data_IF_877386516640
#
_entry.id   IF_877386516640
#
_cell.length_a   1.000
_cell.length_b   1.000
_cell.length_c   1.000
_cell.angle_alpha   90.00
_cell.angle_beta   90.00
_cell.angle_gamma   90.00
#
_symmetry.space_group_name_H-M   'P 1'
#
loop_
_entity.id
_entity.type
_entity.pdbx_description
1 polymer ?
#
# COMPACT_ATOMS: atom_id res chain seq x y z
N UNK A 1 -20.97 12.06 -10.70
CA UNK A 1 -22.25 12.74 -10.37
C UNK A 1 -22.41 12.49 -8.59
N UNK A 2 -21.94 11.51 -8.08
CA UNK A 2 -22.31 11.59 -6.61
C UNK A 2 -21.26 12.98 -5.82
N UNK A 3 -20.25 13.12 -5.94
CA UNK A 3 -19.33 13.75 -5.72
C UNK A 3 -19.87 15.23 -5.74
N UNK A 4 -20.90 15.34 -6.62
CA UNK A 4 -21.56 16.83 -7.04
C UNK A 4 -23.51 17.27 -6.46
N UNK A 5 -23.67 16.24 -6.22
CA UNK A 5 -24.71 16.34 -5.53
C UNK A 5 -24.86 15.86 -3.94
N UNK A 6 -23.82 15.48 -3.38
CA UNK A 6 -23.71 14.77 -2.19
C UNK A 6 -22.63 15.41 -1.65
N UNK A 7 -22.63 17.17 -1.45
CA UNK A 7 -21.50 17.68 -0.35
C UNK A 7 -21.00 16.85 0.70
N UNK A 8 -21.70 16.37 1.49
CA UNK A 8 -21.15 15.03 2.38
C UNK A 8 -19.64 14.24 2.16
N UNK A 9 -20.00 13.37 1.05
CA UNK A 9 -18.84 12.60 0.37
C UNK A 9 -17.67 13.55 0.05
N UNK A 10 -17.99 14.70 -0.41
CA UNK A 10 -16.69 15.33 0.01
C UNK A 10 -16.08 15.33 1.29
N UNK A 11 -16.55 15.63 2.00
CA UNK A 11 -16.04 15.85 3.36
C UNK A 11 -15.19 14.20 4.10
N UNK A 12 -16.12 13.50 3.43
CA UNK A 12 -15.36 12.08 3.96
C UNK A 12 -14.39 12.07 3.09
N UNK A 13 -13.83 12.59 1.93
CA UNK A 13 -12.33 12.62 0.94
C UNK A 13 -11.45 13.46 2.10
N UNK A 14 -11.87 14.59 2.63
CA UNK A 14 -10.94 15.74 3.23
C UNK A 14 -10.67 15.07 4.22
N UNK A 15 -11.20 14.35 5.20
CA UNK A 15 -10.96 13.87 6.23
C UNK A 15 -10.30 12.55 6.30
N UNK A 16 -10.43 11.81 5.01
CA UNK A 16 -9.39 10.85 4.88
C UNK A 16 -7.63 11.07 4.26
N UNK A 17 -8.15 12.74 3.69
CA UNK A 17 -6.63 12.94 3.26
C UNK A 17 -5.67 13.45 4.60
N UNK A 18 -6.55 14.45 5.33
CA UNK A 18 -6.36 14.39 6.80
C UNK A 18 -5.70 13.66 7.82
N UNK A 19 -6.71 12.62 7.75
CA UNK A 19 -6.26 11.07 8.08
C UNK A 19 -4.04 10.98 7.88
N UNK A 20 -4.12 10.62 6.59
CA UNK A 20 -3.26 10.10 5.59
C UNK A 20 -1.84 11.09 6.17
N UNK A 21 -1.90 12.31 5.64
CA UNK A 21 -1.02 13.58 6.38
C UNK A 21 -0.90 13.74 7.78
N UNK A 22 -2.00 13.39 8.86
CA UNK A 22 -1.16 13.55 9.97
C UNK A 22 -0.65 12.28 10.73
N UNK A 23 -1.02 11.00 10.00
CA UNK A 23 0.25 10.03 10.24
C UNK A 23 1.29 9.99 9.76
N UNK A 24 1.64 10.34 8.31
CA UNK A 24 3.00 11.16 7.84
C UNK A 24 3.47 11.94 8.78
N UNK A 25 3.34 12.55 9.28
CA UNK A 25 3.71 13.93 10.11
C UNK A 25 3.99 13.24 11.31
N UNK A 26 3.32 12.42 12.20
CA UNK A 26 3.21 11.57 13.17
C UNK A 26 4.80 10.51 13.16
N UNK A 27 5.04 9.91 12.14
CA UNK A 27 5.86 8.87 11.69
C UNK A 27 7.31 9.79 11.17
N UNK A 28 7.18 10.90 10.76
CA UNK A 28 8.36 11.83 10.38
C UNK A 28 8.58 12.61 11.43
N UNK A 29 7.64 13.36 12.47
CA UNK A 29 8.40 13.78 13.87
C UNK A 29 9.09 12.73 14.88
N UNK A 30 8.63 11.44 15.24
CA UNK A 30 9.48 10.33 15.40
C UNK A 30 10.40 9.77 14.94
N UNK A 31 11.44 10.47 13.47
CA UNK A 31 12.24 10.21 13.10
C UNK A 31 12.26 8.76 12.11
N UNK A 32 10.93 8.84 11.31
CA UNK A 32 11.12 7.25 10.54
C UNK A 32 11.62 7.79 9.67
N UNK A 33 11.69 7.23 8.04
CA UNK A 33 11.99 7.70 6.81
C UNK A 33 10.89 6.97 5.90
N UNK A 34 10.20 7.86 4.85
CA UNK A 34 9.11 7.30 4.13
C UNK A 34 10.23 6.79 2.65
N UNK A 35 9.39 5.93 2.40
CA UNK A 35 10.11 5.09 1.38
C UNK A 35 8.95 4.77 0.88
N UNK A 36 9.19 4.06 -0.58
CA UNK A 36 8.80 3.09 -1.84
C UNK A 36 9.43 2.20 -1.88
N UNK A 37 8.72 1.16 -1.88
CA UNK A 37 9.40 -0.48 -2.02
C UNK A 37 8.39 -0.75 -3.28
N UNK A 38 9.26 -2.11 -4.45
CA UNK A 38 8.21 -2.13 -5.50
C UNK A 38 6.80 -2.62 -5.45
N UNK A 39 5.70 -2.21 -6.24
CA UNK A 39 4.31 -3.08 -6.20
C UNK A 39 4.25 -4.30 -7.04
N UNK A 40 5.28 -4.34 -7.76
CA UNK A 40 5.51 -5.82 -8.71
C UNK A 40 6.58 -6.45 -8.19
N UNK A 41 5.93 -7.69 -7.65
CA UNK A 41 7.26 -8.72 -7.00
C UNK A 41 7.44 -10.30 -7.92
N UNK A 42 8.50 -10.81 -7.92
CA UNK A 42 9.09 -11.66 -8.76
C UNK A 42 8.19 -13.13 -8.22
N UNK A 43 8.15 -12.78 -6.35
CA UNK A 43 7.74 -13.90 -5.64
C UNK A 43 6.52 -13.05 -4.49
N UNK A 44 5.32 -13.67 -4.51
CA UNK A 44 4.11 -12.58 -3.60
C UNK A 44 4.31 -13.35 -2.14
N UNK A 45 4.84 -12.51 -1.24
CA UNK A 45 5.12 -12.59 0.36
C UNK A 45 4.75 -11.33 1.15
N UNK A 46 5.26 -11.54 2.48
CA UNK A 46 4.54 -10.32 3.43
C UNK A 46 2.88 -10.55 3.79
N UNK A 47 2.25 -11.86 3.76
CA UNK A 47 1.08 -11.72 3.83
C UNK A 47 0.43 -13.24 3.68
N UNK A 48 -0.53 -13.64 3.71
CA UNK A 48 -1.17 -14.72 4.00
C UNK A 48 -2.67 -14.62 2.74
N UNK A 49 -2.63 -14.43 1.10
CA UNK A 49 -3.66 -13.38 0.43
C UNK A 49 -3.54 -14.25 -1.18
N UNK A 50 -4.26 -13.91 -1.60
CA UNK A 50 -4.17 -14.53 -3.27
C UNK A 50 -3.51 -13.46 -3.75
N UNK A 51 -2.68 -13.65 -4.47
CA UNK A 51 -1.92 -12.49 -5.54
C UNK A 51 -3.10 -12.06 -6.69
N UNK A 52 -2.61 -10.93 -7.30
CA UNK A 52 -2.88 -10.75 -9.38
C UNK A 52 -1.92 -11.09 -9.68
N UNK A 53 -1.76 -12.14 -10.50
CA UNK A 53 -0.66 -11.76 -11.34
C UNK A 53 -0.46 -11.52 -12.67
N UNK A 54 0.40 -10.78 -13.19
CA UNK A 54 0.83 -9.67 -13.99
C UNK A 54 1.70 -10.74 -15.44
N UNK A 55 2.54 -10.23 -16.59
CA UNK A 55 3.02 -11.08 -17.01
C UNK A 55 4.07 -9.64 -18.06
N UNK A 56 5.07 -9.68 -17.45
CA UNK A 56 6.38 -8.77 -18.11
C UNK A 56 6.56 -9.14 -19.50
N UNK A 57 6.06 -8.45 -20.66
CA UNK A 57 6.47 -8.96 -22.29
C UNK A 57 7.82 -9.07 -22.48
N UNK A 58 8.39 -7.69 -21.99
CA UNK A 58 9.92 -7.64 -22.35
C UNK A 58 11.42 -8.73 -21.18
N UNK A 59 10.47 -9.14 -20.71
CA UNK A 59 11.27 -9.91 -19.64
C UNK A 59 10.81 -11.65 -19.82
N UNK A 60 9.71 -11.70 -20.81
CA UNK A 60 8.94 -13.06 -20.63
C UNK A 60 8.46 -13.67 -19.15
N UNK A 61 7.94 -12.93 -18.00
CA UNK A 61 7.96 -13.55 -16.73
C UNK A 61 6.85 -13.04 -16.18
N UNK A 62 5.95 -13.72 -15.60
CA UNK A 62 5.13 -13.42 -14.29
C UNK A 62 5.65 -12.45 -13.38
N UNK A 63 4.45 -11.89 -12.93
CA UNK A 63 5.07 -10.86 -11.76
C UNK A 63 3.51 -10.91 -11.02
N UNK A 64 4.03 -10.22 -9.69
CA UNK A 64 2.93 -10.83 -8.88
C UNK A 64 2.70 -9.19 -8.36
N UNK A 65 1.06 -8.57 -8.01
CA UNK A 65 0.96 -7.47 -7.33
C UNK A 65 0.98 -7.58 -5.82
N UNK A 66 1.97 -6.62 -5.08
CA UNK A 66 2.32 -7.12 -3.64
C UNK A 66 0.76 -7.03 -2.93
N UNK A 67 0.78 -7.82 -2.06
CA UNK A 67 0.28 -8.28 -0.78
C UNK A 67 0.28 -7.70 0.42
N UNK A 68 1.66 -7.16 0.48
CA UNK A 68 2.38 -6.32 1.50
C UNK A 68 3.65 -6.18 1.10
N UNK A 69 4.36 -4.78 1.56
CA UNK A 69 5.35 -4.45 1.48
C UNK A 69 6.49 -5.24 2.68
N UNK A 70 6.24 -5.48 3.34
CA UNK A 70 7.01 -6.17 4.80
C UNK A 70 8.20 -6.87 4.33
N UNK A 71 8.58 -7.74 3.26
CA UNK A 71 10.14 -8.33 2.99
C UNK A 71 10.73 -7.09 2.30
N UNK A 72 10.50 -6.36 1.44
CA UNK A 72 11.02 -4.98 1.18
C UNK A 72 11.54 -4.35 2.29
N UNK A 73 10.52 -3.85 3.84
CA UNK A 73 11.13 -2.98 4.36
C UNK A 73 12.10 -3.39 5.29
N UNK A 74 12.25 -4.98 5.55
CA UNK A 74 12.57 -5.55 6.53
C UNK A 74 14.49 -5.50 5.73
N UNK A 75 14.49 -5.90 4.53
CA UNK A 75 15.78 -5.64 3.65
C UNK A 75 16.26 -3.95 3.78
N UNK A 76 15.11 -3.13 3.72
CA UNK A 76 16.24 -1.92 4.37
C UNK A 76 16.56 -1.65 5.59
N UNK A 77 15.72 -2.55 6.46
CA UNK A 77 16.53 -2.44 8.07
C UNK A 77 17.49 -3.07 7.91
N UNK A 78 17.67 -4.47 7.24
CA UNK A 78 19.02 -4.85 7.26
C UNK A 78 20.29 -4.39 6.47
N UNK A 79 20.31 -3.42 5.48
CA UNK A 79 20.51 -2.76 4.90
C UNK A 79 21.21 -1.12 5.67
N UNK A 80 20.83 -1.10 6.86
CA UNK A 80 21.67 -0.23 7.74
C UNK A 80 20.05 0.81 7.68
N UNK A 81 19.20 0.65 7.36
CA UNK A 81 18.18 1.87 7.77
C UNK A 81 17.84 1.89 8.95
N UNK A 82 17.19 2.55 10.21
CA UNK A 82 16.98 2.02 11.18
C UNK A 82 15.37 2.90 11.61
N UNK A 83 14.63 3.12 10.79
CA UNK A 83 13.37 3.26 10.97
C UNK A 83 12.77 4.01 9.65
N UNK A 84 11.97 2.64 9.23
CA UNK A 84 11.01 3.31 7.89
C UNK A 84 9.62 3.08 7.67
N UNK A 85 8.77 3.52 7.44
CA UNK A 85 7.78 3.55 6.89
C UNK A 85 7.15 3.45 5.53
N UNK A 86 5.93 2.94 5.10
CA UNK A 86 6.10 3.27 4.16
C UNK A 86 3.87 3.47 3.71
N UNK A 87 3.45 4.04 3.35
CA UNK A 87 1.66 4.38 2.89
C UNK A 87 1.40 4.37 1.48
N UNK A 88 0.79 3.01 1.35
CA UNK A 88 1.18 2.74 0.03
C UNK A 88 -0.11 1.49 -0.34
N UNK A 89 -0.59 1.51 -1.42
CA UNK A 89 -1.23 0.18 -2.15
C UNK A 89 -0.95 -1.48 -2.04
N UNK A 90 -2.05 -2.21 -1.67
CA UNK A 90 -2.15 -3.36 -1.14
C UNK A 90 -2.90 -4.31 -2.58
N UNK A 91 -2.65 -5.20 -2.76
CA UNK A 91 -3.68 -5.74 -4.25
C UNK A 91 -3.99 -7.30 -3.32
N UNK A 92 -4.86 -7.42 -3.22
CA UNK A 92 -5.42 -9.31 -2.89
C UNK A 92 -6.45 -9.30 -3.77
N UNK A 93 -6.16 -10.23 -4.21
CA UNK A 93 -7.37 -11.39 -5.32
C UNK A 93 -8.77 -12.21 -4.35
N UNK A 94 -9.27 -11.22 -3.54
CA UNK A 94 -10.27 -11.69 -2.58
C UNK A 94 -11.22 -11.88 -2.85
N UNK A 95 -12.45 -12.02 -2.11
CA UNK A 95 -14.36 -11.59 -2.32
C UNK A 95 -14.27 -10.08 -1.87
N UNK A 96 -14.76 -9.20 -1.73
CA UNK A 96 -15.31 -8.10 -1.60
C UNK A 96 -16.64 -8.29 -0.97
N UNK A 97 -15.84 -7.69 0.14
CA UNK A 97 -17.40 -6.76 0.77
C UNK A 97 -17.55 -5.53 1.63
N UNK A 98 -18.11 -5.43 2.38
CA UNK A 98 -18.36 -3.67 3.13
C UNK A 98 -17.03 -3.35 3.77
N UNK A 99 -16.12 -4.49 4.14
CA UNK A 99 -14.49 -4.27 4.64
C UNK A 99 -13.23 -4.29 3.71
N UNK A 100 -13.47 -5.44 2.45
CA UNK A 100 -12.80 -5.54 1.83
C UNK A 100 -12.77 -5.01 0.30
N UNK A 101 -11.91 -4.87 -0.15
CA UNK A 101 -11.53 -3.93 -1.61
C UNK A 101 -10.49 -4.04 -2.14
N UNK A 102 -10.13 -4.88 -3.01
CA UNK A 102 -9.24 -5.70 -3.98
C UNK A 102 -8.07 -5.02 -3.51
N UNK A 103 -8.31 -3.57 -3.86
CA UNK A 103 -7.14 -2.51 -3.67
C UNK A 103 -7.38 -1.76 -2.15
N UNK A 104 -6.28 -1.76 -1.17
CA UNK A 104 -6.48 -0.90 -0.04
C UNK A 104 -5.02 -0.55 0.34
N UNK A 105 -4.92 0.74 1.03
CA UNK A 105 -4.05 1.57 1.51
C UNK A 105 -3.64 0.91 2.95
N UNK A 106 -2.24 0.55 3.14
CA UNK A 106 -1.65 0.30 4.57
C UNK A 106 -0.76 1.13 4.69
N UNK A 107 -0.52 1.67 6.37
CA UNK A 107 0.65 2.05 6.60
C UNK A 107 1.57 0.61 7.47
N UNK A 108 2.88 0.36 6.65
CA UNK A 108 3.43 -0.23 7.47
C UNK A 108 5.10 0.06 7.49
#
# INVERSE_FOLDING_TARGET
>A
MDLIVNPSVKDVFKKRSLIVSSVRKFFEMEGFLEVETPMMHPIPGGANARPFITYHNALEVERYLRIAPELYLKRLIVGGFEAVFEINRNFRNEGMDHSHNPEFTMIE
#
